data_IF_952457133586
#
_entry.id   IF_952457133586
#
_cell.length_a   1.000
_cell.length_b   1.000
_cell.length_c   1.000
_cell.angle_alpha   90.00
_cell.angle_beta   90.00
_cell.angle_gamma   90.00
#
_symmetry.space_group_name_H-M   'P 1'
#
loop_
_entity.id
_entity.type
_entity.pdbx_description
1 polymer ?
#
# COMPACT_ATOMS: atom_id res chain seq x y z
N UNK A 1 4.40 -0.05 -11.82
CA UNK A 1 4.10 -1.42 -11.69
C UNK A 1 3.63 -1.54 -13.10
N UNK A 2 3.56 -2.59 -13.66
CA UNK A 2 2.82 -3.12 -14.49
C UNK A 2 1.63 -4.35 -14.47
N UNK A 3 0.39 -3.80 -14.40
CA UNK A 3 -0.69 -4.58 -13.95
C UNK A 3 -0.67 -6.02 -14.58
N UNK A 4 -0.35 -5.91 -15.48
CA UNK A 4 -0.27 -7.91 -16.54
C UNK A 4 0.14 -8.23 -15.82
N UNK A 5 1.78 -7.73 -15.42
CA UNK A 5 2.57 -8.49 -14.56
C UNK A 5 2.49 -9.06 -13.07
N UNK A 6 1.79 -8.14 -12.48
CA UNK A 6 1.03 -8.36 -11.09
C UNK A 6 -0.16 -9.33 -10.87
N UNK A 7 -0.86 -9.14 -11.76
CA UNK A 7 -1.83 -10.72 -12.40
C UNK A 7 -1.26 -11.77 -12.01
N UNK A 8 -0.50 -12.03 -13.39
CA UNK A 8 0.88 -13.15 -13.28
C UNK A 8 1.25 -13.54 -12.22
N UNK A 9 1.76 -12.62 -11.12
CA UNK A 9 2.77 -12.93 -10.00
C UNK A 9 1.66 -13.47 -9.12
N UNK A 10 0.49 -12.82 -8.92
CA UNK A 10 -0.78 -13.44 -7.99
C UNK A 10 -1.45 -14.85 -8.33
N UNK A 11 -0.79 -15.33 -9.42
CA UNK A 11 -1.53 -16.63 -10.13
C UNK A 11 -0.39 -17.87 -9.89
N UNK A 12 0.88 -17.38 -9.68
CA UNK A 12 2.13 -18.62 -9.42
C UNK A 12 1.84 -18.51 -7.83
N UNK A 13 1.44 -19.67 -7.59
CA UNK A 13 1.43 -20.15 -5.69
C UNK A 13 3.12 -20.65 -6.00
N UNK A 14 3.79 -19.88 -5.01
CA UNK A 14 5.38 -19.48 -4.88
C UNK A 14 5.30 -21.07 -4.34
N UNK A 15 7.22 -21.31 -5.25
CA UNK A 15 7.44 -23.04 -4.90
C UNK A 15 8.29 -22.35 -3.86
N UNK A 16 7.43 -23.03 -2.27
CA UNK A 16 8.11 -23.51 -1.52
C UNK A 16 9.77 -24.38 -1.45
N UNK A 17 10.36 -23.54 -1.10
CA UNK A 17 11.55 -24.50 -0.70
C UNK A 17 11.22 -25.10 0.55
N UNK A 18 11.02 -26.62 0.00
CA UNK A 18 11.13 -27.52 1.34
C UNK A 18 12.51 -27.57 2.00
N UNK A 19 12.23 -26.85 3.12
CA UNK A 19 13.16 -27.18 4.14
C UNK A 19 12.62 -27.82 5.05
N UNK A 20 12.73 -29.55 4.73
CA UNK A 20 12.38 -30.62 6.00
C UNK A 20 13.15 -30.23 7.40
N UNK A 21 12.07 -29.54 8.10
CA UNK A 21 12.63 -29.73 9.79
C UNK A 21 10.98 -29.14 10.72
N UNK A 22 10.72 -30.35 10.67
CA UNK A 22 9.41 -30.94 11.87
C UNK A 22 9.60 -30.09 13.15
N UNK A 23 9.29 -29.16 13.05
CA UNK A 23 9.18 -28.96 14.53
C UNK A 23 7.98 -27.57 14.49
N UNK A 24 6.58 -28.07 15.35
CA UNK A 24 5.89 -27.89 15.52
C UNK A 24 5.82 -25.83 16.21
N UNK A 25 5.47 -25.17 15.46
CA UNK A 25 4.81 -23.95 15.75
C UNK A 25 3.73 -23.30 15.21
N UNK A 26 2.81 -23.33 15.95
CA UNK A 26 1.65 -22.19 15.25
C UNK A 26 1.65 -21.21 14.68
N UNK A 27 2.73 -20.94 13.57
CA UNK A 27 2.74 -19.37 12.57
C UNK A 27 1.01 -19.43 12.55
N UNK A 28 0.74 -18.54 13.34
CA UNK A 28 -0.71 -17.91 12.86
C UNK A 28 -1.05 -17.75 11.29
N UNK A 29 -2.43 -18.82 11.30
CA UNK A 29 -2.77 -18.74 9.81
C UNK A 29 -3.81 -17.14 9.32
N UNK A 30 -3.51 -16.43 10.67
CA UNK A 30 -4.44 -15.44 10.05
C UNK A 30 -3.35 -14.09 9.87
N UNK A 31 -2.35 -14.42 10.05
CA UNK A 31 -1.22 -13.19 10.11
C UNK A 31 -0.96 -13.50 7.87
N UNK A 32 -1.07 -14.72 7.57
CA UNK A 32 -0.94 -15.04 5.91
C UNK A 32 -2.43 -14.40 5.19
N UNK A 33 -3.68 -14.63 5.56
CA UNK A 33 -4.61 -14.14 5.16
C UNK A 33 -4.37 -12.43 4.92
N UNK A 34 -4.07 -11.62 5.86
CA UNK A 34 -3.75 -10.03 5.73
C UNK A 34 -3.16 -9.71 4.61
N UNK A 35 -2.04 -10.33 4.41
CA UNK A 35 -0.81 -10.26 3.87
C UNK A 35 -1.39 -10.34 2.33
N UNK A 36 -2.13 -11.31 1.95
CA UNK A 36 -2.77 -11.72 1.20
C UNK A 36 -4.31 -10.93 0.78
N UNK A 37 -4.92 -10.34 1.56
CA UNK A 37 -5.85 -9.09 1.67
C UNK A 37 -5.41 -8.05 0.70
N UNK A 38 -4.64 -7.45 1.40
CA UNK A 38 -3.65 -6.07 0.94
C UNK A 38 -3.53 -6.77 -0.61
N UNK A 39 -2.50 -7.61 -0.68
CA UNK A 39 -1.91 -7.64 -1.77
C UNK A 39 -2.65 -7.48 -3.10
N UNK A 40 -3.90 -9.03 -2.69
CA UNK A 40 -5.20 -8.66 -3.78
C UNK A 40 -6.02 -7.59 -4.26
N UNK A 41 -6.27 -6.53 -3.16
CA UNK A 41 -6.58 -5.31 -2.95
C UNK A 41 -5.48 -4.40 -3.97
N UNK A 42 -4.27 -4.35 -3.59
CA UNK A 42 -3.18 -3.08 -4.40
C UNK A 42 -3.15 -4.17 -5.97
N UNK A 43 -3.36 -5.58 -6.43
CA UNK A 43 -3.65 -6.19 -7.82
C UNK A 43 -4.67 -5.44 -8.26
N UNK A 44 -6.09 -5.64 -7.75
CA UNK A 44 -7.31 -5.56 -8.14
C UNK A 44 -7.62 -3.73 -8.26
N UNK A 45 -6.87 -3.06 -7.35
CA UNK A 45 -7.23 -1.67 -7.82
C UNK A 45 -6.49 -1.25 -8.77
N UNK A 46 -4.78 -1.27 -8.85
CA UNK A 46 -4.03 -0.72 -9.95
C UNK A 46 -4.08 -0.89 -10.98
N UNK A 47 -4.96 -2.38 -11.17
CA UNK A 47 -5.29 -2.80 -12.61
C UNK A 47 -6.94 -1.88 -12.72
N UNK A 48 -7.56 -1.30 -11.94
CA UNK A 48 -8.43 -0.42 -12.73
C UNK A 48 -7.99 0.96 -13.67
N UNK A 49 -9.14 0.96 -14.53
CA UNK A 49 -8.79 2.16 -16.05
C UNK A 49 -8.13 3.22 -15.40
N UNK A 50 -6.91 4.12 -15.38
CA UNK A 50 -6.58 5.35 -15.33
C UNK A 50 -5.77 5.39 -13.74
N UNK A 51 -5.64 3.88 -13.22
CA UNK A 51 -4.80 3.89 -11.58
C UNK A 51 -3.47 4.15 -11.83
N UNK A 52 -3.09 3.23 -12.96
CA UNK A 52 -1.32 2.72 -13.06
C UNK A 52 -1.33 4.10 -13.47
N UNK A 53 -1.21 5.22 -14.02
CA UNK A 53 -0.93 5.93 -14.94
C UNK A 53 -0.55 7.14 -13.71
N UNK A 54 -1.61 7.51 -13.17
CA UNK A 54 -1.54 7.86 -11.68
C UNK A 54 -0.23 8.22 -10.71
N UNK A 55 -0.54 6.71 -10.55
CA UNK A 55 0.58 6.19 -9.79
C UNK A 55 1.86 6.67 -10.29
N UNK A 56 1.92 6.39 -10.89
CA UNK A 56 3.35 6.39 -11.87
C UNK A 56 3.69 8.04 -12.05
N UNK A 57 2.63 8.99 -12.40
CA UNK A 57 2.66 10.44 -12.03
C UNK A 57 3.25 11.00 -10.66
N UNK A 58 2.04 10.45 -10.21
CA UNK A 58 2.22 10.54 -8.07
C UNK A 58 4.16 10.08 -7.82
N UNK A 59 4.65 9.14 -8.03
CA UNK A 59 5.86 8.24 -8.09
C UNK A 59 7.00 9.15 -8.58
N UNK A 60 6.77 9.53 -9.64
CA UNK A 60 7.92 9.86 -10.74
C UNK A 60 7.75 11.64 -10.78
N UNK A 61 6.82 12.69 -10.59
CA UNK A 61 6.67 13.84 -9.88
C UNK A 61 6.61 14.29 -8.53
N UNK A 62 6.11 13.24 -7.53
CA UNK A 62 6.28 14.05 -6.19
C UNK A 62 7.00 12.74 -5.25
N UNK A 63 8.01 11.48 -5.66
CA UNK A 63 8.57 11.02 -5.15
C UNK A 63 7.61 9.84 -4.36
N UNK A 64 6.42 9.60 -4.67
CA UNK A 64 5.55 8.83 -3.43
C UNK A 64 5.70 7.54 -3.74
N UNK A 65 5.76 7.08 -2.87
CA UNK A 65 5.65 5.39 -2.69
C UNK A 65 4.53 4.97 -3.00
N UNK A 66 4.24 3.99 -4.31
CA UNK A 66 3.01 3.75 -4.96
C UNK A 66 2.48 2.37 -3.39
N UNK A 67 3.83 1.80 -2.81
CA UNK A 67 3.00 0.51 -2.30
C UNK A 67 1.95 1.07 -0.62
N UNK A 68 2.94 2.10 -0.34
CA UNK A 68 2.57 3.28 0.48
C UNK A 68 1.25 3.88 0.37
N UNK A 69 1.27 4.57 -0.82
CA UNK A 69 -0.15 5.02 -1.05
C UNK A 69 -1.11 4.27 -0.97
N UNK A 70 -1.05 2.73 -2.00
CA UNK A 70 -1.79 2.06 -1.91
C UNK A 70 -2.16 1.29 -0.64
N UNK A 71 -1.38 1.09 0.26
CA UNK A 71 -1.85 0.99 1.78
C UNK A 71 -2.80 1.96 2.84
N UNK A 72 -2.34 3.08 2.04
CA UNK A 72 -3.28 3.86 2.58
C UNK A 72 -4.69 4.26 2.15
N UNK A 73 -4.89 3.19 0.98
CA UNK A 73 -6.20 3.63 0.49
C UNK A 73 -6.81 2.34 0.98
N UNK A 74 -5.69 1.11 0.98
CA UNK A 74 -6.26 0.14 1.35
C UNK A 74 -7.08 0.16 3.01
N UNK A 75 -6.47 0.93 3.70
CA UNK A 75 -6.85 0.89 5.11
C UNK A 75 -8.05 1.97 4.65
N UNK A 76 -8.23 2.68 4.87
CA UNK A 76 -9.22 3.46 4.46
C UNK A 76 -10.55 3.00 3.95
N UNK A 77 -10.24 2.21 3.24
CA UNK A 77 -11.46 1.80 2.07
C UNK A 77 -12.13 0.48 3.53
N UNK A 78 -11.19 -0.15 3.53
CA UNK A 78 -11.64 -1.26 4.97
C UNK A 78 -11.81 -0.67 6.04
N UNK A 79 -12.28 0.54 6.21
CA UNK A 79 -12.54 1.58 7.42
C UNK A 79 -11.84 1.95 8.69
N UNK A 80 -10.46 1.80 8.52
CA UNK A 80 -9.29 1.94 9.40
C UNK A 80 -8.59 2.97 9.37
N UNK A 81 -9.06 4.20 10.28
CA UNK A 81 -8.13 5.62 10.34
C UNK A 81 -6.79 5.42 10.49
N UNK A 82 -5.87 5.43 9.77
CA UNK A 82 -4.40 5.14 10.12
C UNK A 82 -4.31 6.21 11.15
N UNK A 83 -3.57 6.17 12.30
CA UNK A 83 -2.36 7.54 12.88
C UNK A 83 -1.39 7.59 12.62
N UNK A 84 -0.37 9.10 13.00
CA UNK A 84 0.80 9.19 12.85
C UNK A 84 1.96 8.57 13.10
N UNK A 85 1.56 7.47 14.37
CA UNK A 85 2.58 6.40 14.69
C UNK A 85 2.40 4.97 13.32
N UNK A 86 1.39 5.00 12.90
CA UNK A 86 1.26 4.12 11.95
C UNK A 86 1.99 4.27 10.42
N UNK A 87 2.15 5.42 10.09
CA UNK A 87 2.81 5.60 9.07
C UNK A 87 4.24 5.96 9.13
N UNK A 88 4.80 6.46 10.54
CA UNK A 88 6.00 6.05 10.73
C UNK A 88 6.42 4.67 11.00
N UNK A 89 5.54 3.56 11.57
CA UNK A 89 6.20 2.37 12.14
C UNK A 89 5.94 1.65 10.33
N UNK A 90 5.43 1.84 9.61
CA UNK A 90 5.37 1.68 8.00
C UNK A 90 6.42 2.11 7.40
N UNK A 91 6.50 3.51 7.58
CA UNK A 91 7.60 3.92 6.78
C UNK A 91 8.84 2.98 7.70
N UNK A 92 9.13 2.82 8.38
CA UNK A 92 10.56 2.44 9.40
C UNK A 92 10.68 1.07 8.94
N UNK A 93 9.42 0.06 8.83
CA UNK A 93 9.85 -0.91 8.57
C UNK A 93 10.24 -1.11 6.72
N UNK A 94 9.83 -0.41 5.89
CA UNK A 94 9.84 -1.14 4.89
C UNK A 94 10.93 0.31 4.00
N UNK A 95 11.24 1.30 4.62
CA UNK A 95 12.16 1.89 4.06
C UNK A 95 13.87 1.63 3.47
N UNK A 96 14.37 1.07 4.35
CA UNK A 96 15.51 0.25 4.41
C UNK A 96 15.47 -0.84 3.11
N UNK A 97 14.27 -1.46 3.04
CA UNK A 97 14.30 -2.70 2.17
C UNK A 97 13.56 -1.84 0.64
N UNK A 98 12.88 -0.48 0.90
CA UNK A 98 12.39 0.22 -0.65
C UNK A 98 13.74 0.90 -1.13
N UNK A 99 14.53 1.84 -0.70
CA UNK A 99 16.02 1.85 -0.87
C UNK A 99 16.93 1.20 -1.20
N UNK A 100 17.21 -0.12 -0.83
CA UNK A 100 18.22 -1.28 -1.21
C UNK A 100 17.60 -2.16 -2.55
N UNK A 101 16.06 -2.57 -2.41
CA UNK A 101 15.98 -3.43 -3.28
C UNK A 101 14.76 -3.10 -4.45
N UNK A 102 13.62 -2.43 -3.90
CA UNK A 102 13.11 -2.13 -4.88
C UNK A 102 13.62 -0.98 -5.74
N UNK A 103 14.20 0.42 -5.25
CA UNK A 103 14.01 0.99 -6.26
C UNK A 103 15.49 1.36 -7.04
N UNK A 104 16.63 0.30 -6.70
CA UNK A 104 17.77 -0.21 -7.79
C UNK A 104 17.16 -1.39 -8.75
N UNK A 105 16.07 -2.29 -8.06
CA UNK A 105 15.76 -2.86 -9.27
C UNK A 105 14.72 -2.12 -10.43
N UNK A 106 14.15 -1.11 -10.02
CA UNK A 106 13.60 -0.27 -10.86
C UNK A 106 14.31 0.74 -11.76
N UNK A 107 15.15 1.23 -11.21
CA UNK A 107 16.45 2.02 -12.03
C UNK A 107 17.00 1.70 -12.77
N UNK A 108 17.02 -0.42 -12.86
CA UNK A 108 17.61 -1.21 -13.38
C UNK A 108 16.79 -1.02 -14.80
N UNK A 109 15.63 -1.82 -14.33
CA UNK A 109 14.53 -2.17 -15.61
C UNK A 109 14.25 -0.75 -16.52
N UNK A 110 14.18 0.61 -15.75
CA UNK A 110 14.13 1.18 -16.44
C UNK A 110 15.02 1.47 -17.45
N UNK A 111 16.28 1.71 -17.32
CA UNK A 111 17.50 2.03 -18.16
C UNK A 111 17.64 0.88 -18.94
N UNK A 112 17.29 -0.83 -18.73
CA UNK A 112 17.30 -1.50 -19.60
C UNK A 112 15.92 -1.34 -21.00
N UNK A 113 15.19 -0.60 -20.48
CA UNK A 113 14.03 0.14 -21.58
C UNK A 113 14.33 0.74 -23.12
N UNK A 114 15.68 1.02 -22.97
CA UNK A 114 16.30 1.83 -24.37
C UNK A 114 18.10 1.32 -24.04
N UNK A 115 18.83 0.66 -23.84
CA UNK A 115 19.94 0.21 -23.81
C UNK A 115 20.78 0.67 -24.93
N UNK A 116 21.90 1.10 -24.67
CA UNK A 116 22.92 1.60 -25.77
C UNK A 116 23.06 0.21 -26.65
N UNK A 117 23.76 0.36 -28.24
CA UNK A 117 24.64 -0.96 -28.53
C UNK A 117 25.47 -1.29 -27.74
N UNK A 118 26.39 -2.01 -27.86
CA UNK A 118 25.41 -3.41 -28.30
C UNK A 118 24.66 -4.19 -27.55
N UNK A 119 23.99 -3.96 -26.52
CA UNK A 119 22.75 -4.69 -25.60
C UNK A 119 21.74 -4.46 -25.63
N UNK A 120 21.16 -3.62 -27.28
CA UNK A 120 20.25 -3.57 -27.74
C UNK A 120 19.23 -4.93 -28.59
N UNK A 121 20.07 -5.80 -28.13
CA UNK A 121 19.23 -6.97 -28.36
C UNK A 121 18.07 -7.52 -27.42
N UNK A 122 17.49 -8.67 -28.14
CA UNK A 122 16.33 -9.36 -27.80
C UNK A 122 16.71 -10.37 -26.52
N UNK A 123 17.77 -10.69 -26.00
CA UNK A 123 18.38 -10.84 -24.86
C UNK A 123 18.35 -9.88 -23.64
N UNK A 124 18.56 -8.76 -24.17
CA UNK A 124 18.45 -7.64 -23.46
C UNK A 124 17.15 -7.37 -22.53
N UNK A 125 16.01 -7.26 -23.68
CA UNK A 125 14.83 -7.48 -23.16
C UNK A 125 13.96 -8.47 -22.56
N UNK A 126 14.91 -9.73 -22.35
CA UNK A 126 14.23 -10.54 -21.80
C UNK A 126 15.17 -10.50 -20.44
N UNK A 127 16.43 -10.17 -20.15
CA UNK A 127 16.95 -9.70 -19.30
C UNK A 127 15.92 -8.50 -18.15
N UNK A 128 15.87 -7.22 -19.18
CA UNK A 128 14.77 -6.65 -18.52
C UNK A 128 13.65 -6.83 -17.86
N UNK A 129 12.59 -8.26 -18.73
CA UNK A 129 11.47 -8.77 -18.28
C UNK A 129 11.49 -10.05 -16.50
N UNK A 130 12.83 -10.61 -16.73
CA UNK A 130 12.95 -11.10 -15.37
C UNK A 130 13.54 -10.31 -14.31
N UNK A 131 13.95 -8.94 -14.51
CA UNK A 131 14.64 -8.18 -13.93
C UNK A 131 12.48 -7.52 -13.11
N UNK A 132 11.94 -7.21 -13.92
CA UNK A 132 10.29 -6.83 -13.87
C UNK A 132 9.82 -7.19 -12.83
N UNK A 133 9.73 -8.92 -13.00
CA UNK A 133 9.53 -10.05 -12.15
C UNK A 133 9.81 -9.84 -10.66
N UNK A 134 10.87 -9.93 -10.98
CA UNK A 134 12.13 -9.53 -9.43
C UNK A 134 11.66 -8.43 -8.55
N UNK A 135 11.49 -7.54 -9.47
CA UNK A 135 10.67 -6.06 -8.72
C UNK A 135 9.36 -6.34 -8.36
N UNK A 136 8.88 -6.87 -9.08
CA UNK A 136 7.40 -7.17 -8.50
C UNK A 136 7.32 -7.99 -7.41
N UNK A 137 8.31 -9.04 -6.95
CA UNK A 137 7.94 -9.96 -6.02
C UNK A 137 8.60 -9.27 -4.86
N UNK A 138 9.59 -8.07 -4.84
CA UNK A 138 10.01 -7.69 -4.44
C UNK A 138 9.04 -6.50 -3.32
N UNK A 139 8.07 -5.90 -4.55
CA UNK A 139 7.20 -5.20 -3.99
C UNK A 139 6.05 -5.91 -3.07
N UNK A 140 5.79 -6.68 -3.57
CA UNK A 140 4.73 -8.31 -2.48
C UNK A 140 5.90 -8.59 -1.26
N UNK A 141 6.46 -8.87 -1.08
CA UNK A 141 7.08 -8.48 0.30
C UNK A 141 7.17 -7.77 0.83
N UNK A 142 7.58 -6.14 0.48
CA UNK A 142 7.13 -5.06 0.69
C UNK A 142 5.71 -4.92 1.39
N UNK A 143 4.80 -5.28 0.79
CA UNK A 143 3.66 -5.17 1.22
C UNK A 143 2.81 -6.29 2.50
N UNK A 144 3.81 -7.61 2.42
CA UNK A 144 3.70 -8.23 3.11
C UNK A 144 3.84 -7.84 4.27
N UNK A 145 5.08 -7.20 4.54
CA UNK A 145 5.57 -6.67 6.19
C UNK A 145 4.86 -5.39 6.19
N UNK A 146 4.19 -4.85 5.56
CA UNK A 146 3.40 -3.88 6.27
C UNK A 146 2.31 -4.39 6.26
N UNK A 147 1.69 -4.97 6.23
CA UNK A 147 0.26 -5.81 6.74
C UNK A 147 0.74 -6.74 7.82
N UNK A 148 1.37 -7.29 7.98
CA UNK A 148 2.56 -7.35 9.54
C UNK A 148 2.54 -6.99 10.73
N UNK A 149 3.61 -5.98 10.14
CA UNK A 149 3.41 -4.81 11.10
C UNK A 149 2.20 -4.00 11.52
N UNK A 150 1.30 -3.74 10.82
CA UNK A 150 -0.19 -3.18 11.15
C UNK A 150 -1.28 -3.93 11.88
N UNK A 151 -0.94 -5.75 11.56
CA UNK A 151 -1.43 -6.70 12.57
C UNK A 151 -0.84 -6.74 14.42
N UNK A 152 0.64 -6.39 14.06
CA UNK A 152 1.04 -6.17 15.66
C UNK A 152 0.59 -5.43 16.51
N UNK A 153 0.59 -3.73 16.02
CA UNK A 153 0.40 -2.71 16.35
C UNK A 153 -1.23 -2.94 16.60
N UNK A 154 -2.17 -3.71 15.60
CA UNK A 154 -3.66 -3.35 16.51
C UNK A 154 -3.75 -4.39 17.57
N UNK A 155 -3.01 -5.34 17.53
CA UNK A 155 -3.00 -6.43 18.93
C UNK A 155 -2.42 -5.63 19.98
N UNK A 156 -1.13 -4.83 20.12
CA UNK A 156 -0.83 -4.32 21.23
C UNK A 156 -1.80 -3.27 22.17
N UNK A 157 -2.49 -2.55 20.93
CA UNK A 157 -3.73 -1.37 21.57
C UNK A 157 -4.84 -2.85 22.26
N UNK A 158 -5.00 -3.72 22.03
CA UNK A 158 -6.18 -4.73 22.70
C UNK A 158 -5.98 -4.93 23.83
N UNK A 159 -4.50 -5.40 23.69
CA UNK A 159 -3.72 -5.73 24.76
C UNK A 159 -3.70 -4.77 26.14
N UNK A 160 -3.41 -3.66 26.11
CA UNK A 160 -3.35 -2.16 26.48
C UNK A 160 -4.91 -1.53 27.29
N UNK A 161 -5.59 -2.41 27.02
CA UNK A 161 -7.14 -1.84 27.25
C UNK A 161 -7.88 -3.00 28.10
N UNK A 162 -7.41 -4.10 28.42
CA UNK A 162 -8.52 -5.16 28.90
C UNK A 162 -8.67 -4.87 30.29
N UNK A 163 -10.24 -3.73 30.40
CA UNK A 163 -10.86 -4.20 31.84
C UNK A 163 -12.01 -4.17 31.16
N UNK A 164 -13.10 -5.95 31.29
CA UNK A 164 -14.00 -6.43 30.76
C UNK A 164 -14.72 -6.19 30.24
N UNK A 165 -15.42 -7.63 29.20
CA UNK A 165 -16.34 -7.98 29.18
C UNK A 165 -16.23 -9.33 28.22
N UNK A 166 -16.89 -10.30 28.48
CA UNK A 166 -16.71 -11.43 28.04
C UNK A 166 -17.93 -11.48 27.25
N UNK A 167 -17.54 -11.66 25.79
CA UNK A 167 -18.49 -12.18 24.59
C UNK A 167 -18.14 -13.32 23.97
N UNK A 168 -19.29 -14.32 23.95
CA UNK A 168 -19.86 -15.49 23.05
C UNK A 168 -19.23 -15.34 21.99
N UNK A 169 -18.83 -16.25 20.84
CA UNK A 169 -18.54 -16.46 19.93
C UNK A 169 -19.76 -15.81 18.51
N UNK A 170 -19.54 -15.24 17.70
CA UNK A 170 -21.33 -14.94 16.84
C UNK A 170 -20.45 -15.78 15.80
N UNK A 171 -21.18 -16.07 14.78
CA UNK A 171 -21.39 -16.68 13.38
C UNK A 171 -20.22 -15.77 12.56
N UNK A 172 -20.28 -16.07 11.55
CA UNK A 172 -19.36 -16.05 10.44
C UNK A 172 -20.53 -14.59 9.50
N UNK A 173 -19.62 -13.64 9.74
CA UNK A 173 -20.15 -12.44 9.11
C UNK A 173 -20.63 -12.45 7.44
N UNK A 174 -21.71 -12.73 6.29
CA UNK A 174 -21.79 -12.80 5.16
C UNK A 174 -21.52 -11.34 5.44
N UNK A 175 -20.72 -10.74 3.56
CA UNK A 175 -20.43 -9.12 3.71
C UNK A 175 -21.31 -8.55 3.93
N UNK A 176 -20.98 -7.52 5.04
CA UNK A 176 -21.97 -6.58 5.22
C UNK A 176 -21.97 -5.25 3.78
N UNK A 177 -23.18 -4.72 4.03
CA UNK A 177 -23.36 -3.35 3.27
C UNK A 177 -22.34 -2.14 3.17
N UNK A 178 -21.80 -1.86 2.12
CA UNK A 178 -20.81 -1.04 2.07
C UNK A 178 -20.84 0.38 2.92
N UNK A 179 -19.79 0.84 3.99
CA UNK A 179 -19.56 1.89 4.77
C UNK A 179 -19.22 2.73 3.36
N UNK A 180 -20.09 3.79 3.01
CA UNK A 180 -20.13 4.39 1.59
C UNK A 180 -19.34 6.16 1.90
N UNK A 181 -19.70 6.80 3.16
CA UNK A 181 -18.98 8.15 3.51
C UNK A 181 -17.97 8.53 4.46
N UNK A 182 -18.38 7.00 5.41
CA UNK A 182 -16.82 7.51 6.62
C UNK A 182 -15.56 6.84 5.98
N UNK A 183 -15.87 5.32 5.09
CA UNK A 183 -14.24 4.81 4.08
C UNK A 183 -13.72 5.86 3.24
N UNK A 184 -14.24 7.14 2.92
CA UNK A 184 -13.66 7.81 1.87
C UNK A 184 -12.88 9.35 2.67
N UNK A 185 -13.48 9.45 3.34
CA UNK A 185 -13.02 9.99 4.79
C UNK A 185 -11.77 9.72 5.32
N UNK A 186 -11.66 8.45 5.95
CA UNK A 186 -10.77 7.70 6.15
C UNK A 186 -9.86 7.65 5.00
N UNK A 187 -9.80 7.68 4.00
CA UNK A 187 -8.81 7.13 3.05
C UNK A 187 -8.26 8.65 2.68
N UNK A 188 -9.25 9.75 2.54
CA UNK A 188 -8.71 11.01 2.54
C UNK A 188 -7.49 11.62 3.42
N UNK A 189 -7.80 11.08 4.61
CA UNK A 189 -6.86 11.32 6.19
C UNK A 189 -5.67 10.41 5.99
N UNK A 190 -6.14 8.90 5.89
CA UNK A 190 -5.06 8.84 5.64
C UNK A 190 -3.67 8.95 4.71
N UNK A 191 -4.26 9.37 3.52
CA UNK A 191 -3.39 9.76 2.60
C UNK A 191 -2.64 11.32 3.03
N UNK A 192 -3.70 11.87 3.34
CA UNK A 192 -2.90 13.57 4.16
C UNK A 192 -2.23 13.62 5.28
N UNK A 193 -1.88 11.86 5.59
CA UNK A 193 -1.15 12.06 7.21
C UNK A 193 0.24 11.49 6.29
N UNK A 194 -0.08 10.43 5.30
CA UNK A 194 1.11 10.39 4.56
C UNK A 194 2.12 11.09 3.90
N UNK A 195 0.93 11.95 3.04
CA UNK A 195 1.79 12.83 2.19
C UNK A 195 2.19 14.28 3.32
N UNK A 196 1.76 14.15 4.65
CA UNK A 196 2.46 15.28 5.34
C UNK A 196 4.33 14.65 6.00
N UNK A 197 4.44 13.87 5.45
CA UNK A 197 5.51 13.22 5.67
C UNK A 197 6.85 13.43 4.65
N UNK A 198 5.97 13.57 3.64
CA UNK A 198 6.75 13.97 2.17
C UNK A 198 7.31 15.51 1.85
N UNK A 199 5.76 16.16 1.78
CA UNK A 199 5.64 17.15 1.42
C UNK A 199 5.65 18.35 2.43
N UNK A 200 5.98 19.69 2.72
CA UNK A 200 5.06 20.79 3.24
C UNK A 200 4.01 21.12 2.30
N UNK A 201 3.69 21.43 1.55
CA UNK A 201 2.03 21.85 0.79
C UNK A 201 1.95 20.60 0.08
N UNK A 202 0.17 20.74 -0.52
CA UNK A 202 -0.34 20.18 -1.57
C UNK A 202 -0.65 20.57 -2.61
N UNK A 203 0.12 20.43 -3.61
CA UNK A 203 -0.31 21.17 -4.78
C UNK A 203 -1.56 20.65 -5.63
N UNK A 204 -1.95 21.59 -6.25
CA UNK A 204 -3.09 21.43 -7.06
C UNK A 204 -3.15 20.56 -7.86
N UNK A 205 -2.33 19.69 -8.96
CA UNK A 205 -1.66 18.94 -9.48
C UNK A 205 -2.00 16.95 -8.85
N UNK A 206 -1.38 17.39 -7.75
CA UNK A 206 -1.05 16.36 -6.96
C UNK A 206 -2.70 15.73 -6.20
N UNK A 207 -3.50 17.26 -5.36
CA UNK A 207 -4.57 16.88 -5.00
C UNK A 207 -5.62 16.37 -6.34
N UNK A 208 -5.77 16.82 -7.08
CA UNK A 208 -5.92 16.40 -8.32
C UNK A 208 -6.30 14.62 -8.82
N UNK A 209 -4.51 14.15 -8.76
CA UNK A 209 -4.52 13.30 -9.46
C UNK A 209 -4.56 11.95 -7.97
N UNK A 210 -4.82 12.70 -7.10
CA UNK A 210 -4.76 11.89 -5.38
C UNK A 210 -6.65 11.84 -5.77
N UNK A 211 -7.63 12.57 -5.60
CA UNK A 211 -8.66 12.86 -5.96
C UNK A 211 -9.26 11.74 -6.98
N UNK A 212 -8.68 11.56 -8.12
CA UNK A 212 -8.96 10.57 -8.91
C UNK A 212 -8.89 9.13 -8.44
N UNK A 213 -7.62 9.18 -7.95
CA UNK A 213 -7.64 8.11 -7.05
C UNK A 213 -8.69 7.27 -6.52
N UNK A 214 -8.69 8.26 -5.20
CA UNK A 214 -9.72 8.66 -4.30
C UNK A 214 -11.55 7.92 -4.90
N UNK A 215 -11.43 8.63 -6.19
CA UNK A 215 -12.66 8.76 -6.84
C UNK A 215 -13.17 7.29 -7.46
N UNK A 216 -11.89 6.49 -7.78
CA UNK A 216 -11.93 5.30 -8.36
C UNK A 216 -11.83 4.34 -7.01
N UNK A 217 -11.69 4.74 -6.05
CA UNK A 217 -11.94 4.06 -4.79
C UNK A 217 -13.12 3.95 -4.06
N UNK A 218 -13.45 4.98 -4.02
CA UNK A 218 -15.17 5.99 -3.58
C UNK A 218 -15.93 6.47 -4.43
N UNK A 219 -16.62 5.63 -5.29
CA UNK A 219 -16.85 6.28 -6.70
C UNK A 219 -18.32 7.00 -6.16
N UNK A 220 -18.54 6.72 -4.84
CA UNK A 220 -20.01 6.98 -4.53
C UNK A 220 -20.36 8.95 -4.07
N UNK A 221 -18.64 9.13 -3.92
CA UNK A 221 -18.54 10.78 -3.73
C UNK A 221 -17.93 11.67 -5.44
N UNK A 222 -18.32 12.64 -5.26
CA UNK A 222 -17.72 13.28 -6.94
C UNK A 222 -16.10 13.49 -6.23
N UNK A 223 -15.18 13.55 -8.08
CA UNK A 223 -13.92 13.70 -7.65
C UNK A 223 -13.75 15.54 -6.75
N UNK A 224 -14.54 15.81 -6.84
CA UNK A 224 -13.94 17.78 -6.51
C UNK A 224 -14.61 17.43 -5.09
N UNK A 225 -15.13 16.56 -4.49
CA UNK A 225 -15.70 16.07 -3.23
C UNK A 225 -14.34 15.87 -2.53
N UNK A 226 -13.80 14.38 -2.99
CA UNK A 226 -12.48 14.01 -2.80
C UNK A 226 -11.04 14.93 -2.71
N UNK A 227 -11.23 16.23 -3.19
CA UNK A 227 -10.00 16.96 -3.43
C UNK A 227 -10.44 17.71 -2.31
N UNK A 228 -11.53 18.55 -2.35
CA UNK A 228 -11.74 18.93 -0.97
C UNK A 228 -11.64 18.35 0.10
N UNK A 229 -12.09 16.75 0.80
CA UNK A 229 -11.86 16.29 1.73
C UNK A 229 -9.86 16.00 1.97
N UNK A 230 -9.51 15.54 1.10
CA UNK A 230 -8.21 15.53 1.00
C UNK A 230 -7.13 16.72 1.50
N UNK A 231 -7.69 18.05 0.69
CA UNK A 231 -6.92 19.15 1.13
C UNK A 231 -7.05 19.91 2.79
N UNK A 232 -8.61 19.35 3.09
CA UNK A 232 -8.79 19.56 4.38
C UNK A 232 -8.27 19.28 5.46
N UNK A 233 -8.38 17.70 5.53
CA UNK A 233 -7.99 16.76 6.47
C UNK A 233 -5.91 16.91 6.18
N UNK A 234 -4.91 17.30 4.50
CA UNK A 234 -3.81 17.94 4.98
C UNK A 234 -3.85 19.28 5.56
N UNK A 235 -4.63 20.09 5.54
CA UNK A 235 -4.52 21.26 6.74
C UNK A 235 -4.46 20.85 7.83
N UNK A 236 -5.70 20.21 8.17
CA UNK A 236 -5.42 19.56 9.66
C UNK A 236 -4.38 19.15 10.21
N UNK A 237 -4.04 18.26 9.59
CA UNK A 237 -2.46 17.08 9.89
C UNK A 237 -1.30 18.29 10.06
N UNK A 238 -1.53 19.07 8.73
CA UNK A 238 -0.04 20.41 9.27
C UNK A 238 -0.08 21.20 9.99
N UNK A 239 -1.15 21.62 10.84
CA UNK A 239 -1.15 22.56 11.76
C UNK A 239 -1.42 22.22 12.45
N UNK A 240 -1.44 20.89 13.15
CA UNK A 240 -1.49 20.22 14.40
C UNK A 240 -0.25 20.19 15.10
N UNK A 241 0.59 20.50 16.00
CA UNK A 241 1.68 20.06 16.50
C UNK A 241 2.04 18.96 16.88
N UNK A 242 2.80 18.34 15.54
CA UNK A 242 3.67 16.63 16.36
C UNK A 242 3.66 16.72 18.10
N UNK A 243 3.13 15.83 18.44
CA UNK A 243 3.29 15.22 19.87
C UNK A 243 4.69 14.45 19.79
N UNK A 244 5.78 14.90 20.07
CA UNK A 244 7.37 14.22 20.05
C UNK A 244 7.74 13.06 20.81
N UNK A 245 6.37 12.87 21.27
CA UNK A 245 6.59 11.31 22.25
C UNK A 245 4.77 10.14 22.21
N UNK A 246 4.97 9.08 20.96
CA UNK A 246 4.56 8.44 20.70
C UNK A 246 4.65 7.53 20.13
#
# INVERSE_FOLDING_TARGET
MDASAMARAAAKPSHRIENDNEDGNDIDMNDNRNDDAFWRFSIGFYGQPGVAPRCLELQDRFGIDVNLLLFCLHAGVSGRALQARDIAALEQAVGAWREQVVVPLRGVRRWLKAPPAPFDDARTAELREAIKRIELESERLQQAAMARVMNAVGHDEVAGSASASASTPAPAPAPAPAPAPASASASATNLARYLATLMPTLSADATDTLAALLHTAHPQAPAAAHAAALRQAFAIVTSSPQDPTA
#
